data_IF_575990422199
#
_entry.id   IF_575990422199
#
_cell.length_a   1.000
_cell.length_b   1.000
_cell.length_c   1.000
_cell.angle_alpha   90.00
_cell.angle_beta   90.00
_cell.angle_gamma   90.00
#
_symmetry.space_group_name_H-M   'P 1'
#
loop_
_entity.id
_entity.type
_entity.pdbx_description
1 polymer ?
#
# COMPACT_ATOMS: atom_id res chain seq x y z
N UNK A 1 37.68 25.18 83.31
CA UNK A 1 36.72 26.76 83.54
C UNK A 1 36.18 27.05 82.85
N UNK A 2 35.01 26.51 82.12
CA UNK A 2 33.91 27.59 82.91
C UNK A 2 34.12 28.75 82.27
N UNK A 3 33.03 30.00 81.65
CA UNK A 3 31.70 29.74 82.33
C UNK A 3 30.67 30.55 80.92
N UNK A 4 29.73 29.81 81.55
CA UNK A 4 27.97 31.02 80.54
C UNK A 4 27.38 30.47 79.66
N UNK A 5 26.84 29.34 79.77
CA UNK A 5 25.70 28.89 79.04
C UNK A 5 24.66 30.30 79.19
N UNK A 6 23.65 30.86 78.61
CA UNK A 6 22.29 30.57 78.18
C UNK A 6 21.65 31.51 77.60
N UNK A 7 20.36 30.78 76.91
CA UNK A 7 19.00 31.86 75.99
C UNK A 7 19.35 32.02 74.79
N UNK A 8 19.18 31.32 73.26
CA UNK A 8 17.93 30.36 73.03
C UNK A 8 16.87 31.49 72.36
N UNK A 9 16.69 30.89 71.18
CA UNK A 9 15.31 30.70 70.56
C UNK A 9 14.58 31.65 69.89
N UNK A 10 15.24 32.68 69.15
CA UNK A 10 14.55 34.00 68.08
C UNK A 10 15.13 33.68 67.05
N UNK A 11 16.18 33.20 66.31
CA UNK A 11 16.50 33.45 65.12
C UNK A 11 16.79 32.58 64.09
N UNK A 12 16.94 31.49 64.49
CA UNK A 12 17.09 30.22 63.64
C UNK A 12 15.82 29.99 62.92
N UNK A 13 14.27 30.17 63.60
CA UNK A 13 13.02 30.20 63.04
C UNK A 13 12.75 30.81 61.38
N UNK A 14 13.60 31.82 61.43
CA UNK A 14 13.27 32.51 59.77
C UNK A 14 14.01 32.23 58.65
N UNK A 15 14.82 32.03 58.60
CA UNK A 15 15.78 31.47 57.20
C UNK A 15 15.63 30.13 56.90
N UNK A 16 15.12 29.12 57.77
CA UNK A 16 14.68 27.99 57.27
C UNK A 16 13.18 28.00 56.42
N UNK A 17 12.57 29.12 56.25
CA UNK A 17 11.67 29.25 55.01
C UNK A 17 11.57 29.85 53.56
N UNK A 18 13.20 29.56 52.85
CA UNK A 18 13.94 29.45 51.90
C UNK A 18 14.71 28.53 50.96
N UNK A 19 14.43 27.07 51.31
CA UNK A 19 14.39 26.69 50.27
C UNK A 19 14.26 24.69 50.30
N UNK A 20 13.46 24.37 49.38
CA UNK A 20 13.07 23.40 49.04
C UNK A 20 11.86 22.81 48.81
N UNK A 21 11.43 23.32 47.97
CA UNK A 21 10.60 22.02 47.10
C UNK A 21 9.14 21.21 47.55
N UNK A 22 7.98 21.60 47.69
CA UNK A 22 6.93 20.75 47.78
C UNK A 22 6.12 21.76 46.37
N UNK A 23 5.95 20.28 45.54
CA UNK A 23 4.76 20.21 44.39
C UNK A 23 3.36 20.25 44.57
N UNK A 24 2.67 20.72 43.83
CA UNK A 24 1.45 20.19 43.39
C UNK A 24 0.34 20.53 44.31
N UNK A 25 -0.35 21.71 44.39
CA UNK A 25 -2.23 21.63 44.08
C UNK A 25 -2.04 23.11 43.14
N UNK A 26 -2.61 22.42 41.84
CA UNK A 26 -2.88 23.32 40.95
C UNK A 26 -4.68 23.31 40.71
N UNK A 27 -5.00 24.43 41.76
CA UNK A 27 -6.70 24.26 42.06
C UNK A 27 -7.12 24.39 40.67
N UNK A 28 -8.11 23.77 40.24
CA UNK A 28 -9.22 23.71 39.14
C UNK A 28 -10.12 24.37 39.51
N UNK A 29 -9.75 25.60 38.39
CA UNK A 29 -10.68 27.13 38.45
C UNK A 29 -10.24 28.01 37.58
N UNK A 30 -9.88 28.24 36.48
CA UNK A 30 -9.78 29.07 35.01
C UNK A 30 -9.70 28.60 33.55
N UNK A 31 -10.87 27.70 33.69
CA UNK A 31 -10.83 27.08 32.37
C UNK A 31 -12.47 27.30 31.51
N UNK A 32 -12.69 28.56 31.57
CA UNK A 32 -14.03 28.75 31.41
C UNK A 32 -13.90 30.44 30.76
N UNK A 33 -12.87 31.33 30.00
CA UNK A 33 -12.47 31.95 29.09
C UNK A 33 -11.51 32.34 28.17
N UNK A 34 -11.13 31.46 27.19
CA UNK A 34 -10.66 31.18 26.08
C UNK A 34 -11.36 30.30 25.31
N UNK A 35 -12.14 30.92 24.51
CA UNK A 35 -12.98 30.22 24.05
C UNK A 35 -13.90 30.89 22.46
N UNK A 36 -13.28 31.87 21.91
CA UNK A 36 -13.63 32.42 21.04
C UNK A 36 -12.30 33.58 20.43
N UNK A 37 -11.06 32.74 19.98
CA UNK A 37 -10.04 33.14 19.16
C UNK A 37 -10.35 33.09 17.30
N UNK A 38 -10.77 33.77 17.05
CA UNK A 38 -11.07 34.01 15.35
C UNK A 38 -10.45 32.83 14.91
N UNK A 39 -11.23 32.26 14.17
CA UNK A 39 -11.53 31.25 12.65
C UNK A 39 -11.15 32.50 11.90
N UNK A 40 -10.22 32.76 11.72
CA UNK A 40 -10.14 33.49 10.07
C UNK A 40 -9.83 32.82 8.86
N UNK A 41 -10.57 32.66 8.21
CA UNK A 41 -10.97 31.27 7.45
C UNK A 41 -10.18 32.45 6.01
N UNK A 42 -8.87 32.18 6.13
CA UNK A 42 -8.12 32.65 5.08
C UNK A 42 -8.47 31.93 3.44
N UNK A 43 -9.72 32.67 2.80
CA UNK A 43 -9.95 32.37 1.33
C UNK A 43 -8.60 32.62 0.99
N UNK A 44 -7.95 31.75 0.64
CA UNK A 44 -6.71 31.70 -0.28
C UNK A 44 -7.40 31.51 -1.64
N UNK A 45 -7.39 32.85 -2.25
CA UNK A 45 -7.74 33.16 -4.04
C UNK A 45 -7.29 31.69 -4.42
N UNK A 46 -8.31 30.58 -5.10
CA UNK A 46 -7.24 29.53 -6.02
C UNK A 46 -7.01 30.09 -7.06
N UNK A 47 -5.71 30.53 -7.11
CA UNK A 47 -5.34 31.05 -8.37
C UNK A 47 -5.60 30.15 -10.12
N UNK A 48 -6.89 30.69 -10.63
CA UNK A 48 -7.41 30.58 -11.81
C UNK A 48 -6.14 30.19 -13.14
N UNK A 49 -5.20 29.37 -12.77
CA UNK A 49 -4.38 29.28 -14.10
C UNK A 49 -5.19 29.34 -15.39
N UNK A 50 -5.21 29.76 -16.16
CA UNK A 50 -6.07 29.75 -17.82
C UNK A 50 -5.35 28.58 -18.65
N UNK A 51 -5.78 28.05 -17.94
CA UNK A 51 -6.16 26.15 -18.76
C UNK A 51 -6.43 26.66 -20.36
N UNK A 52 -5.18 26.83 -21.69
CA UNK A 52 -5.53 26.68 -22.94
C UNK A 52 -5.06 25.13 -23.24
N UNK A 53 -5.90 24.82 -23.90
CA UNK A 53 -5.53 23.72 -25.26
C UNK A 53 -3.95 23.83 -25.26
N UNK A 54 -3.49 22.28 -25.09
CA UNK A 54 -1.75 22.21 -25.26
C UNK A 54 -1.86 21.60 -26.45
N UNK A 55 -0.58 22.14 -26.95
CA UNK A 55 0.01 21.53 -28.32
C UNK A 55 0.13 19.93 -28.69
N UNK A 56 0.64 19.33 -27.26
CA UNK A 56 0.47 18.62 -27.23
C UNK A 56 -0.36 17.85 -26.47
N UNK A 57 -1.14 17.40 -25.87
CA UNK A 57 -2.44 16.78 -24.51
C UNK A 57 -1.57 15.74 -24.37
N UNK A 58 -2.03 15.40 -22.88
CA UNK A 58 -1.97 14.16 -22.00
C UNK A 58 -2.59 13.40 -22.65
N UNK A 59 -1.79 11.98 -23.02
CA UNK A 59 -2.81 10.70 -23.22
C UNK A 59 -2.13 9.23 -22.44
N UNK A 60 -3.34 8.33 -22.34
CA UNK A 60 -2.77 7.39 -21.62
C UNK A 60 -3.52 5.81 -22.20
N UNK A 61 -3.13 4.72 -22.20
CA UNK A 61 -3.55 3.45 -22.91
C UNK A 61 -2.99 2.49 -21.72
N UNK A 62 -3.83 1.09 -21.49
CA UNK A 62 -4.02 0.46 -20.60
C UNK A 62 -4.41 -1.09 -20.56
N UNK A 63 -3.36 -2.20 -20.84
CA UNK A 63 -4.10 -3.68 -21.11
C UNK A 63 -4.00 -4.33 -19.92
N UNK A 64 -4.48 -4.87 -19.54
CA UNK A 64 -4.55 -6.52 -18.57
C UNK A 64 -4.38 -7.34 -19.53
N UNK A 65 -3.10 -8.09 -19.40
CA UNK A 65 -2.23 -9.42 -20.16
C UNK A 65 -2.59 -10.28 -19.14
N UNK A 66 -3.22 -11.39 -19.48
CA UNK A 66 -3.77 -12.12 -17.83
C UNK A 66 -4.09 -11.88 -16.45
N UNK A 67 -2.95 -11.70 -15.52
CA UNK A 67 -3.02 -10.66 -14.37
C UNK A 67 -2.21 -9.46 -14.57
N UNK A 68 -1.72 -9.28 -15.22
CA UNK A 68 -0.31 -8.30 -15.40
C UNK A 68 -0.88 -7.30 -15.76
N UNK A 69 -1.17 -5.93 -15.48
CA UNK A 69 -1.74 -4.74 -15.82
C UNK A 69 -0.42 -3.93 -16.08
N UNK A 70 -0.82 -3.54 -17.73
CA UNK A 70 0.40 -2.43 -18.26
C UNK A 70 -0.42 -1.03 -19.02
N UNK A 71 0.23 -0.15 -18.04
CA UNK A 71 -0.42 0.92 -18.63
C UNK A 71 0.99 2.41 -18.86
N UNK A 72 0.38 2.83 -20.35
CA UNK A 72 1.51 3.67 -20.77
C UNK A 72 0.99 5.37 -20.70
N UNK A 73 1.41 6.30 -19.83
CA UNK A 73 1.06 7.51 -19.80
C UNK A 73 2.21 8.53 -20.95
N UNK A 74 1.22 9.68 -21.67
CA UNK A 74 2.27 10.20 -22.46
C UNK A 74 1.50 11.22 -22.88
N UNK A 75 2.57 12.23 -23.70
CA UNK A 75 2.16 13.59 -24.07
C UNK A 75 2.38 13.55 -26.18
N UNK A 76 0.65 13.58 -26.41
CA UNK A 76 0.58 13.16 -27.81
C UNK A 76 0.67 14.21 -28.63
N UNK A 77 1.91 14.40 -28.91
CA UNK A 77 2.43 15.63 -30.11
C UNK A 77 1.92 15.35 -31.64
N UNK A 78 1.31 16.15 -32.21
CA UNK A 78 0.78 16.29 -34.04
C UNK A 78 1.77 16.48 -34.81
N UNK A 79 1.57 15.95 -35.72
CA UNK A 79 2.43 16.05 -37.28
C UNK A 79 2.83 17.29 -37.73
N UNK A 80 1.71 18.38 -37.86
CA UNK A 80 0.87 19.10 -38.21
C UNK A 80 2.23 19.70 -39.68
N UNK A 81 1.90 18.97 -40.66
CA UNK A 81 2.48 19.27 -42.12
C UNK A 81 3.92 19.00 -41.98
N UNK A 82 4.37 18.78 -40.89
CA UNK A 82 5.84 18.61 -40.62
C UNK A 82 6.54 17.01 -41.20
N UNK A 83 7.42 17.36 -41.72
CA UNK A 83 8.35 15.49 -41.65
C UNK A 83 8.79 15.29 -40.45
N UNK A 84 8.68 14.41 -40.20
CA UNK A 84 8.82 13.83 -38.62
C UNK A 84 10.13 13.18 -38.61
N UNK A 85 9.72 12.02 -39.16
CA UNK A 85 11.13 11.34 -39.05
C UNK A 85 12.46 11.25 -39.92
N UNK A 86 13.54 11.48 -39.45
CA UNK A 86 14.94 12.12 -39.53
C UNK A 86 15.41 13.71 -40.00
N UNK A 87 14.12 14.54 -39.61
CA UNK A 87 13.64 16.00 -38.86
C UNK A 87 13.60 16.01 -37.85
N UNK A 88 12.28 16.25 -37.64
CA UNK A 88 11.68 16.67 -36.32
C UNK A 88 12.26 15.75 -35.22
N UNK A 89 11.99 14.35 -35.64
CA UNK A 89 12.73 12.90 -34.71
C UNK A 89 14.04 12.90 -35.65
N UNK A 90 15.72 13.04 -35.28
CA UNK A 90 16.60 12.91 -35.76
C UNK A 90 16.98 11.35 -36.02
N UNK A 91 16.89 10.45 -36.64
CA UNK A 91 17.88 9.24 -36.53
C UNK A 91 19.30 8.92 -35.90
N UNK A 92 19.28 8.19 -35.15
CA UNK A 92 20.22 8.02 -34.90
C UNK A 92 20.65 8.95 -33.42
N UNK A 93 19.69 9.51 -32.87
CA UNK A 93 19.72 10.14 -32.00
C UNK A 93 18.56 9.71 -30.58
N UNK A 94 18.77 10.03 -29.49
CA UNK A 94 18.15 9.38 -28.82
C UNK A 94 16.78 10.33 -28.46
N UNK A 95 15.53 9.64 -28.26
CA UNK A 95 14.56 10.44 -28.20
C UNK A 95 13.54 10.05 -27.09
N UNK A 96 13.00 11.15 -26.43
CA UNK A 96 11.70 10.90 -25.20
C UNK A 96 10.72 9.80 -26.05
N UNK A 97 10.44 9.36 -26.84
CA UNK A 97 9.31 8.71 -27.72
C UNK A 97 7.89 9.83 -27.23
N UNK A 98 8.36 10.97 -27.50
CA UNK A 98 6.87 11.70 -27.13
C UNK A 98 7.49 13.23 -26.88
N UNK A 99 6.59 14.02 -26.36
CA UNK A 99 6.36 15.30 -26.00
C UNK A 99 6.21 15.74 -24.57
N UNK A 100 6.95 17.39 -24.31
CA UNK A 100 6.77 17.55 -22.60
C UNK A 100 7.87 17.18 -22.16
N UNK A 101 6.92 16.08 -20.77
CA UNK A 101 7.09 15.17 -19.89
C UNK A 101 7.84 13.39 -20.68
N UNK A 102 8.29 13.07 -19.50
CA UNK A 102 8.57 11.49 -20.05
C UNK A 102 7.61 10.87 -20.55
N UNK A 103 7.50 9.78 -21.21
CA UNK A 103 6.71 8.94 -21.62
C UNK A 103 6.67 7.99 -20.57
N UNK A 104 6.22 7.10 -19.85
CA UNK A 104 6.28 6.42 -18.74
C UNK A 104 5.59 4.74 -19.52
N UNK A 105 5.91 3.75 -18.61
CA UNK A 105 5.27 2.59 -18.74
C UNK A 105 5.28 1.85 -17.41
N UNK A 106 4.19 1.68 -16.50
CA UNK A 106 4.09 0.56 -15.73
C UNK A 106 3.49 -0.59 -15.69
N UNK A 107 4.34 -1.72 -15.32
CA UNK A 107 4.11 -2.92 -15.21
C UNK A 107 3.44 -3.74 -13.97
N UNK A 108 2.75 -3.99 -13.53
CA UNK A 108 2.03 -4.44 -12.05
C UNK A 108 2.36 -5.88 -12.07
N UNK A 109 3.03 -6.86 -12.48
CA UNK A 109 4.16 -7.83 -12.24
C UNK A 109 5.55 -7.54 -12.93
N UNK A 110 6.33 -8.43 -12.67
CA UNK A 110 7.57 -8.24 -13.54
C UNK A 110 6.57 -9.62 -14.95
N UNK A 111 7.80 -8.87 -16.07
CA UNK A 111 7.22 -9.04 -17.63
C UNK A 111 8.38 -9.53 -18.50
N UNK A 112 8.48 -10.28 -19.52
CA UNK A 112 9.42 -9.94 -20.48
C UNK A 112 9.54 -9.03 -21.98
N UNK A 113 10.16 -8.23 -22.33
CA UNK A 113 9.78 -7.03 -23.04
C UNK A 113 10.96 -7.17 -24.20
N UNK A 114 10.29 -7.67 -25.61
CA UNK A 114 11.30 -7.97 -26.35
C UNK A 114 12.02 -9.35 -25.89
N UNK A 115 11.51 -10.66 -25.07
CA UNK A 115 12.13 -11.54 -24.91
C UNK A 115 13.23 -11.27 -23.79
N UNK A 116 13.25 -9.89 -23.24
CA UNK A 116 14.07 -9.33 -21.87
C UNK A 116 13.46 -9.32 -20.53
N UNK A 117 14.11 -10.22 -19.37
CA UNK A 117 12.99 -9.81 -18.00
C UNK A 117 13.13 -8.52 -18.11
N UNK A 118 12.37 -8.18 -17.31
CA UNK A 118 11.73 -6.55 -16.46
C UNK A 118 10.87 -6.74 -15.67
N UNK A 119 11.46 -6.59 -14.63
CA UNK A 119 11.02 -6.58 -13.14
C UNK A 119 9.51 -5.41 -13.11
N UNK A 120 8.65 -5.74 -12.40
CA UNK A 120 7.63 -4.79 -11.76
C UNK A 120 7.52 -3.65 -11.48
N UNK A 121 7.23 -2.34 -12.22
CA UNK A 121 7.88 -1.18 -11.55
C UNK A 121 7.09 -0.12 -13.18
N UNK A 122 7.53 1.16 -12.35
CA UNK A 122 7.41 2.03 -13.31
C UNK A 122 8.97 2.37 -13.67
N UNK A 123 8.91 3.05 -15.28
CA UNK A 123 10.00 3.30 -16.35
C UNK A 123 9.53 4.18 -17.47
N UNK A 124 10.71 5.04 -17.67
CA UNK A 124 10.63 5.90 -19.00
C UNK A 124 10.84 5.27 -19.78
N UNK A 125 10.32 5.28 -21.31
CA UNK A 125 10.53 4.76 -22.51
C UNK A 125 11.64 5.93 -23.06
N UNK A 126 12.48 5.48 -23.65
CA UNK A 126 13.16 6.35 -24.67
C UNK A 126 13.55 5.50 -26.23
N UNK A 127 13.80 5.95 -27.23
CA UNK A 127 13.87 5.04 -28.28
C UNK A 127 15.09 5.99 -28.99
N UNK A 128 15.64 5.06 -30.07
CA UNK A 128 17.04 5.50 -30.49
C UNK A 128 16.19 5.25 -32.24
N UNK A 129 15.68 6.35 -32.77
CA UNK A 129 15.11 6.00 -33.98
C UNK A 129 15.90 5.72 -35.46
N UNK A 130 15.88 4.89 -36.44
CA UNK A 130 16.45 4.30 -37.25
C UNK A 130 15.49 3.68 -38.66
N UNK A 131 16.28 4.09 -39.70
CA UNK A 131 15.71 3.68 -40.46
C UNK A 131 15.10 2.29 -40.86
N UNK A 132 16.05 1.54 -40.76
CA UNK A 132 15.53 0.07 -40.68
C UNK A 132 15.36 -0.73 -39.26
N UNK A 133 15.88 -0.15 -38.28
CA UNK A 133 15.94 -0.49 -36.79
C UNK A 133 16.40 0.09 -35.90
N UNK A 134 14.92 0.34 -34.75
CA UNK A 134 14.91 1.48 -34.13
C UNK A 134 15.68 0.61 -32.35
N UNK A 135 16.58 1.38 -31.60
CA UNK A 135 16.76 1.01 -30.05
C UNK A 135 15.18 1.70 -29.26
N UNK A 136 14.56 0.68 -28.60
CA UNK A 136 13.35 1.07 -27.76
C UNK A 136 14.33 0.65 -26.12
N UNK A 137 13.95 1.56 -25.24
CA UNK A 137 14.35 1.57 -23.97
C UNK A 137 13.68 1.77 -23.25
N UNK A 138 14.44 0.82 -21.89
CA UNK A 138 13.50 1.41 -20.30
C UNK A 138 14.41 1.93 -19.21
N UNK A 139 13.97 3.54 -19.07
CA UNK A 139 15.28 3.46 -18.32
C UNK A 139 14.15 4.15 -16.95
N UNK A 140 14.91 3.51 -15.31
CA UNK A 140 14.70 3.90 -14.27
C UNK A 140 14.39 5.12 -13.62
N UNK A 141 14.59 6.78 -14.65
CA UNK A 141 14.52 7.51 -14.27
C UNK A 141 13.06 8.28 -14.98
N UNK A 142 12.38 8.46 -13.70
CA UNK A 142 10.73 9.23 -14.28
C UNK A 142 10.55 10.30 -14.76
N UNK A 143 11.04 11.47 -14.23
CA UNK A 143 11.44 12.82 -14.46
C UNK A 143 12.31 13.18 -15.31
N UNK A 144 12.15 13.07 -16.20
CA UNK A 144 13.29 13.81 -17.25
C UNK A 144 12.58 14.67 -18.35
N UNK A 145 12.85 15.60 -18.57
CA UNK A 145 12.71 16.49 -19.74
C UNK A 145 13.60 16.70 -21.13
N UNK A 146 12.48 15.93 -22.25
CA UNK A 146 13.62 16.08 -23.11
C UNK A 146 14.58 14.20 -22.90
N UNK A 147 15.62 14.91 -23.21
CA UNK A 147 16.31 13.69 -22.97
C UNK A 147 17.63 14.74 -22.01
N UNK A 148 17.35 15.33 -21.08
CA UNK A 148 18.09 15.75 -20.48
C UNK A 148 18.41 15.37 -18.78
N UNK A 149 19.62 14.85 -18.70
CA UNK A 149 19.99 13.99 -17.41
C UNK A 149 19.40 12.72 -17.69
N UNK A 150 19.16 12.12 -19.05
CA UNK A 150 19.46 10.66 -19.19
C UNK A 150 20.94 10.30 -19.05
N UNK A 151 20.94 9.19 -18.74
CA UNK A 151 22.04 8.18 -18.43
C UNK A 151 21.69 6.39 -18.96
N UNK A 152 22.82 5.96 -19.54
CA UNK A 152 22.39 4.64 -20.08
C UNK A 152 22.87 4.00 -18.79
N UNK A 153 23.46 4.49 -17.78
CA UNK A 153 23.57 3.33 -16.55
C UNK A 153 22.11 3.18 -15.93
N UNK A 154 21.33 3.99 -16.10
CA UNK A 154 19.83 4.15 -15.66
C UNK A 154 19.02 2.70 -16.28
N UNK A 155 18.77 2.21 -17.90
CA UNK A 155 18.78 1.36 -18.77
C UNK A 155 18.25 0.28 -18.14
N UNK A 156 17.33 -0.50 -18.00
CA UNK A 156 17.09 -1.64 -17.26
C UNK A 156 16.65 -2.61 -19.00
N UNK A 157 16.42 -1.85 -19.60
CA UNK A 157 16.11 -2.42 -20.85
C UNK A 157 16.69 -1.90 -22.38
N UNK A 158 17.23 -2.40 -23.05
CA UNK A 158 17.73 -2.33 -24.26
C UNK A 158 17.77 -3.45 -25.35
N UNK A 159 16.60 -3.13 -26.54
CA UNK A 159 16.36 -3.75 -27.55
C UNK A 159 16.00 -3.20 -29.13
N UNK A 160 15.96 -4.36 -30.07
CA UNK A 160 15.63 -3.50 -31.24
C UNK A 160 14.49 -3.76 -31.59
N UNK A 161 14.06 -3.33 -32.52
CA UNK A 161 12.80 -3.23 -33.06
C UNK A 161 12.61 -2.67 -34.20
N UNK A 162 11.95 -3.10 -34.89
CA UNK A 162 12.05 -3.17 -36.69
C UNK A 162 10.51 -1.81 -36.99
N UNK A 163 11.43 -0.60 -37.46
CA UNK A 163 9.83 -0.35 -37.88
C UNK A 163 9.03 -0.62 -39.39
N UNK A 164 7.48 -0.33 -39.42
CA UNK A 164 6.96 -0.52 -40.09
C UNK A 164 6.22 0.26 -40.77
N UNK A 165 5.79 0.60 -41.82
CA UNK A 165 5.04 1.62 -42.62
C UNK A 165 3.82 1.44 -42.44
N UNK A 166 2.75 2.12 -41.93
CA UNK A 166 1.54 2.57 -41.36
C UNK A 166 0.70 3.60 -42.30
N UNK A 167 -0.96 3.71 -42.45
CA UNK A 167 -1.44 4.57 -42.46
C UNK A 167 -1.37 6.11 -41.89
N UNK A 168 -0.52 7.03 -42.42
CA UNK A 168 -0.30 8.56 -41.38
C UNK A 168 -1.37 8.69 -40.23
N UNK A 169 -1.27 8.78 -39.56
CA UNK A 169 -1.64 9.45 -37.98
C UNK A 169 -1.02 10.47 -37.71
N UNK A 170 -1.96 11.92 -37.82
CA UNK A 170 -1.31 13.24 -37.11
C UNK A 170 -0.81 13.21 -35.64
N UNK A 171 -1.50 12.02 -34.93
CA UNK A 171 -1.13 12.42 -33.53
C UNK A 171 -0.12 11.52 -33.26
N UNK A 172 0.53 11.16 -32.73
CA UNK A 172 1.26 10.02 -31.76
C UNK A 172 0.74 9.47 -30.84
N UNK A 173 0.91 8.37 -31.21
CA UNK A 173 -0.19 7.02 -30.17
C UNK A 173 0.25 5.77 -29.95
N UNK A 174 -0.10 5.62 -28.59
CA UNK A 174 0.35 4.39 -28.33
C UNK A 174 -0.81 3.43 -27.69
N UNK A 175 -0.78 2.26 -28.32
CA UNK A 175 -2.01 1.19 -28.43
C UNK A 175 -1.35 -0.47 -28.47
N UNK A 176 -2.30 -1.34 -27.90
CA UNK A 176 -2.22 -2.54 -27.65
C UNK A 176 -2.85 -3.27 -28.68
N UNK A 177 -2.15 -4.46 -29.17
CA UNK A 177 -2.54 -5.03 -30.18
C UNK A 177 -2.29 -6.52 -30.13
N UNK A 178 -2.79 -7.73 -30.80
CA UNK A 178 -2.26 -9.10 -30.58
C UNK A 178 -2.52 -9.75 -29.15
N UNK A 179 -3.64 -9.13 -28.23
CA UNK A 179 -3.63 -9.21 -27.00
C UNK A 179 -4.07 -10.40 -26.93
N UNK A 180 -3.29 -11.52 -25.81
CA UNK A 180 -3.74 -12.89 -25.16
C UNK A 180 -3.91 -12.73 -23.99
N UNK A 181 -3.99 -14.33 -23.24
CA UNK A 181 -3.61 -14.08 -21.72
C UNK A 181 -2.70 -13.94 -21.52
N UNK A 182 -0.93 -14.58 -22.28
CA UNK A 182 0.30 -14.10 -22.06
C UNK A 182 0.82 -13.30 -22.13
N UNK A 183 0.27 -12.29 -23.36
CA UNK A 183 1.46 -11.50 -24.06
C UNK A 183 0.39 -10.42 -24.84
N UNK A 184 1.12 -9.19 -25.28
CA UNK A 184 0.41 -8.28 -26.03
C UNK A 184 1.76 -8.02 -27.05
N UNK A 185 1.20 -6.85 -27.63
CA UNK A 185 2.51 -5.98 -28.11
C UNK A 185 1.61 -4.41 -28.27
N UNK A 186 3.01 -3.72 -27.51
CA UNK A 186 2.81 -2.37 -27.28
C UNK A 186 3.40 -1.25 -28.39
N UNK A 187 2.31 -0.93 -29.17
CA UNK A 187 2.67 -0.08 -30.89
C UNK A 187 2.78 0.98 -30.56
N UNK A 188 4.02 1.70 -30.98
CA UNK A 188 3.70 3.48 -31.55
C UNK A 188 3.43 3.44 -32.78
N UNK A 189 2.41 4.35 -32.87
CA UNK A 189 2.52 4.89 -34.32
C UNK A 189 2.28 6.50 -34.53
N UNK A 190 3.01 6.91 -35.49
CA UNK A 190 3.19 7.99 -36.00
C UNK A 190 3.83 8.70 -36.82
N UNK A 191 3.15 9.83 -37.92
CA UNK A 191 3.77 9.97 -38.92
C UNK A 191 3.89 8.61 -40.10
N UNK A 192 2.64 7.60 -39.98
CA UNK A 192 3.07 6.87 -41.47
C UNK A 192 3.79 5.67 -40.73
N UNK A 193 4.67 5.68 -39.34
CA UNK A 193 5.75 4.65 -38.73
C UNK A 193 4.75 4.24 -37.92
N UNK A 194 5.06 2.99 -37.58
CA UNK A 194 4.57 1.83 -36.77
C UNK A 194 6.24 1.39 -36.36
N UNK A 195 6.20 1.12 -34.87
CA UNK A 195 7.31 0.10 -33.89
C UNK A 195 6.25 -0.48 -33.01
N UNK A 196 6.56 -1.98 -33.16
CA UNK A 196 5.71 -2.91 -31.82
C UNK A 196 6.85 -3.49 -30.97
N UNK A 197 6.40 -3.72 -29.97
CA UNK A 197 7.12 -4.27 -29.03
C UNK A 197 6.40 -5.10 -28.42
N UNK A 198 6.97 -6.41 -28.19
CA UNK A 198 6.05 -7.43 -27.80
C UNK A 198 6.23 -7.50 -26.42
N UNK A 199 5.24 -7.55 -25.32
CA UNK A 199 5.70 -7.72 -23.81
C UNK A 199 4.50 -9.47 -23.23
N UNK A 200 5.44 -10.18 -22.93
CA UNK A 200 4.94 -11.59 -22.47
C UNK A 200 5.13 -11.49 -21.02
N UNK A 201 3.93 -12.16 -20.34
CA UNK A 201 3.80 -11.88 -18.99
C UNK A 201 3.75 -13.71 -18.58
N UNK A 202 4.54 -14.36 -17.47
CA UNK A 202 4.38 -15.86 -16.65
C UNK A 202 3.24 -15.99 -15.68
N UNK A 203 1.63 -15.86 -16.80
CA UNK A 203 0.36 -15.73 -16.33
C UNK A 203 -0.19 -17.11 -15.29
N UNK A 204 0.57 -18.13 -15.90
CA UNK A 204 0.29 -19.20 -15.21
C UNK A 204 0.83 -19.31 -13.62
N UNK A 205 2.56 -18.64 -13.39
CA UNK A 205 2.75 -18.67 -12.28
C UNK A 205 1.82 -17.54 -10.94
N UNK A 206 2.18 -16.75 -11.78
CA UNK A 206 1.06 -15.62 -10.70
C UNK A 206 -0.34 -16.14 -10.55
N UNK A 207 -1.34 -16.66 -11.72
CA UNK A 207 -2.45 -17.57 -11.36
C UNK A 207 -2.08 -18.54 -9.89
N UNK A 208 -1.36 -19.47 -10.00
CA UNK A 208 -1.00 -20.49 -9.46
C UNK A 208 -0.39 -19.98 -7.86
N UNK A 209 0.29 -18.93 -8.15
CA UNK A 209 0.39 -17.86 -6.53
C UNK A 209 -0.69 -17.37 -6.18
N UNK A 210 -1.80 -16.71 -6.67
CA UNK A 210 -2.79 -16.42 -6.68
C UNK A 210 -3.80 -17.24 -5.76
N UNK A 211 -3.98 -18.83 -6.32
CA UNK A 211 -4.63 -19.96 -6.07
C UNK A 211 -3.90 -20.21 -4.38
N UNK A 212 -2.56 -20.19 -4.38
CA UNK A 212 -1.95 -20.72 -3.42
C UNK A 212 -2.04 -19.64 -2.41
N UNK A 213 -2.45 -18.71 -2.46
CA UNK A 213 -2.88 -17.68 -1.19
C UNK A 213 -3.78 -17.50 -0.91
N UNK A 214 -5.08 -17.69 -1.92
CA UNK A 214 -6.20 -17.75 -1.47
C UNK A 214 -6.99 -18.85 -0.44
N UNK A 215 -6.13 -20.29 -1.11
CA UNK A 215 -5.99 -21.57 -0.60
C UNK A 215 -5.51 -21.48 0.91
N UNK A 216 -4.36 -21.01 1.57
CA UNK A 216 -3.57 -20.56 2.52
C UNK A 216 -4.56 -20.88 3.36
N UNK A 217 -5.74 -20.05 3.65
CA UNK A 217 -6.21 -19.94 4.30
C UNK A 217 -7.91 -20.31 4.59
N UNK A 218 -8.10 -21.78 4.25
CA UNK A 218 -9.73 -21.83 4.05
C UNK A 218 -10.82 -21.89 5.07
N UNK A 219 -9.89 -21.91 6.18
CA UNK A 219 -10.50 -21.75 7.28
C UNK A 219 -11.39 -20.56 7.81
N UNK A 220 -10.40 -19.34 7.67
CA UNK A 220 -10.54 -18.24 7.61
C UNK A 220 -11.80 -17.85 7.21
N UNK A 221 -12.53 -17.72 6.21
CA UNK A 221 -14.08 -17.09 6.10
C UNK A 221 -15.53 -17.47 6.83
N UNK A 222 -14.73 -18.75 7.57
CA UNK A 222 -16.03 -19.33 8.11
C UNK A 222 -15.63 -19.07 9.59
N UNK A 223 -14.36 -18.59 10.12
CA UNK A 223 -14.17 -17.76 11.44
C UNK A 223 -14.52 -16.26 11.61
N UNK A 224 -14.27 -15.83 9.98
CA UNK A 224 -14.88 -14.36 9.89
C UNK A 224 -16.68 -14.28 10.32
N UNK A 225 -17.28 -15.34 9.59
CA UNK A 225 -18.44 -15.49 9.53
C UNK A 225 -18.93 -15.51 11.05
N UNK A 226 -17.94 -16.84 11.58
CA UNK A 226 -18.77 -17.23 13.19
C UNK A 226 -18.82 -15.97 14.10
N UNK A 227 -17.25 -15.03 13.80
CA UNK A 227 -17.21 -14.23 14.62
C UNK A 227 -17.97 -12.94 14.68
N UNK A 228 -18.08 -12.89 13.67
CA UNK A 228 -19.39 -11.52 13.44
C UNK A 228 -20.77 -11.94 13.87
N UNK A 229 -21.11 -12.86 14.17
CA UNK A 229 -22.12 -13.38 14.14
C UNK A 229 -22.15 -13.71 16.06
N UNK A 230 -21.37 -14.36 16.81
CA UNK A 230 -20.73 -14.05 17.56
C UNK A 230 -21.24 -12.50 18.47
N UNK A 231 -20.49 -11.53 17.69
CA UNK A 231 -20.53 -9.89 17.74
C UNK A 231 -22.15 -9.74 17.63
N UNK A 232 -22.88 -10.06 16.75
CA UNK A 232 -24.50 -9.66 16.72
C UNK A 232 -24.86 -10.40 17.22
N UNK A 233 -24.55 -11.71 18.28
CA UNK A 233 -25.56 -12.29 19.22
C UNK A 233 -26.27 -13.36 18.82
N UNK A 234 -26.45 -13.98 17.69
CA UNK A 234 -26.50 -15.02 17.28
C UNK A 234 -26.14 -16.32 17.19
N UNK A 235 -26.16 -16.65 18.36
CA UNK A 235 -24.90 -17.74 19.33
C UNK A 235 -25.40 -19.17 18.43
N UNK A 236 -26.02 -19.88 18.04
CA UNK A 236 -25.81 -20.83 17.19
C UNK A 236 -25.27 -20.75 15.95
N UNK A 237 -25.85 -20.00 15.12
CA UNK A 237 -24.86 -19.78 13.92
C UNK A 237 -23.65 -19.68 13.81
N UNK A 238 -23.08 -18.60 15.12
CA UNK A 238 -21.56 -18.67 15.05
C UNK A 238 -21.07 -19.53 16.28
N UNK A 239 -21.39 -20.31 16.39
CA UNK A 239 -21.11 -21.74 17.03
C UNK A 239 -20.80 -22.87 16.03
N UNK A 240 -21.43 -22.83 14.56
CA UNK A 240 -21.43 -23.75 13.32
C UNK A 240 -20.37 -23.72 13.14
N UNK A 241 -20.37 -22.01 12.33
CA UNK A 241 -19.44 -21.50 11.58
C UNK A 241 -17.77 -21.73 12.31
N UNK A 242 -17.74 -21.65 13.62
CA UNK A 242 -16.56 -21.63 14.58
C UNK A 242 -16.16 -22.94 14.65
N UNK A 243 -17.19 -24.03 14.33
CA UNK A 243 -17.30 -25.38 14.70
C UNK A 243 -15.99 -25.93 13.34
N UNK A 244 -16.48 -25.25 12.30
CA UNK A 244 -16.48 -25.32 10.96
C UNK A 244 -14.85 -25.24 10.54
N UNK A 245 -14.41 -23.73 10.65
CA UNK A 245 -13.40 -23.00 10.57
C UNK A 245 -12.87 -23.72 11.73
N UNK A 246 -12.63 -24.76 12.85
CA UNK A 246 -11.58 -25.24 13.59
C UNK A 246 -11.46 -26.99 12.91
N UNK A 247 -12.46 -27.02 12.16
CA UNK A 247 -12.34 -28.69 11.50
C UNK A 247 -11.31 -28.15 10.42
N UNK A 248 -11.57 -27.03 9.91
CA UNK A 248 -10.89 -27.03 8.83
C UNK A 248 -9.24 -26.84 8.87
N UNK A 249 -8.81 -26.55 9.81
CA UNK A 249 -7.65 -25.75 10.45
C UNK A 249 -7.51 -24.87 12.05
N UNK A 250 -7.34 -25.88 13.38
CA UNK A 250 -7.37 -25.28 14.49
C UNK A 250 -6.25 -24.33 14.42
N UNK A 251 -6.46 -22.73 15.00
CA UNK A 251 -5.46 -22.04 15.48
C UNK A 251 -6.19 -21.59 16.40
N UNK A 252 -5.49 -20.58 17.21
CA UNK A 252 -5.62 -19.98 18.59
C UNK A 252 -6.63 -19.12 18.72
N UNK A 253 -6.90 -18.22 17.32
CA UNK A 253 -8.10 -17.42 17.16
C UNK A 253 -9.11 -18.05 17.06
N UNK A 254 -9.51 -19.23 16.35
CA UNK A 254 -10.50 -20.00 16.36
C UNK A 254 -10.84 -20.53 17.53
N UNK A 255 -10.37 -21.19 18.50
CA UNK A 255 -10.16 -21.51 19.84
C UNK A 255 -10.49 -20.81 21.21
N UNK A 256 -10.13 -19.28 20.94
CA UNK A 256 -10.48 -17.79 21.43
C UNK A 256 -11.87 -17.51 21.51
N UNK A 257 -12.38 -17.30 20.40
CA UNK A 257 -13.56 -17.27 20.03
C UNK A 257 -14.18 -18.63 20.28
N UNK A 258 -14.12 -19.14 20.23
CA UNK A 258 -15.20 -20.57 20.74
C UNK A 258 -15.32 -20.36 22.07
N UNK A 259 -13.87 -20.35 23.23
CA UNK A 259 -14.18 -19.81 24.09
C UNK A 259 -14.68 -18.95 24.87
N UNK A 260 -14.84 -17.30 23.99
CA UNK A 260 -15.85 -16.64 24.53
C UNK A 260 -17.30 -17.11 24.55
N UNK A 261 -17.48 -17.27 23.22
CA UNK A 261 -18.88 -18.32 22.60
C UNK A 261 -19.37 -19.06 23.84
N UNK A 262 -18.95 -19.75 24.32
CA UNK A 262 -19.33 -20.89 25.24
C UNK A 262 -19.09 -20.00 26.65
N UNK A 263 -18.40 -19.36 26.93
CA UNK A 263 -18.49 -18.46 27.80
C UNK A 263 -19.58 -17.69 28.09
N UNK A 264 -20.53 -17.12 26.82
CA UNK A 264 -21.88 -16.30 26.68
C UNK A 264 -22.94 -17.56 27.06
N UNK A 265 -22.51 -18.73 26.77
CA UNK A 265 -23.77 -19.79 26.76
C UNK A 265 -23.37 -20.06 27.89
N UNK A 266 -22.69 -19.87 29.08
CA UNK A 266 -22.18 -20.45 30.42
C UNK A 266 -21.87 -21.51 30.45
N UNK A 267 -21.29 -22.29 29.74
CA UNK A 267 -20.64 -23.43 29.23
C UNK A 267 -19.13 -23.05 29.48
N UNK A 268 -18.96 -22.44 31.09
CA UNK A 268 -17.61 -22.30 31.66
C UNK A 268 -16.27 -23.68 31.48
N UNK A 269 -16.98 -24.38 31.53
CA UNK A 269 -16.18 -25.75 31.54
C UNK A 269 -15.07 -25.77 30.46
N UNK A 270 -16.87 -25.85 28.82
CA UNK A 270 -15.79 -25.86 27.88
C UNK A 270 -14.96 -24.83 27.27
N UNK A 271 -15.22 -23.78 27.79
CA UNK A 271 -14.70 -22.07 27.27
C UNK A 271 -13.33 -22.01 27.75
N UNK A 272 -13.24 -22.82 29.35
CA UNK A 272 -11.27 -22.67 29.71
C UNK A 272 -10.53 -23.92 28.98
N UNK A 273 -11.17 -24.72 28.67
CA UNK A 273 -10.67 -25.71 27.69
C UNK A 273 -10.43 -25.25 26.63
N UNK A 274 -11.38 -24.43 25.63
CA UNK A 274 -10.98 -23.75 24.20
C UNK A 274 -10.01 -22.68 24.61
N UNK A 275 -9.97 -21.87 25.82
CA UNK A 275 -8.71 -20.58 25.84
C UNK A 275 -7.88 -21.31 26.28
N UNK A 276 -7.28 -22.64 26.65
CA UNK A 276 -6.20 -22.89 27.18
C UNK A 276 -5.43 -23.39 25.90
N UNK A 277 -6.43 -24.25 25.09
CA UNK A 277 -5.78 -24.49 23.58
C UNK A 277 -5.67 -23.32 22.73
N UNK A 278 -6.43 -22.09 23.39
CA UNK A 278 -5.46 -21.06 22.94
C UNK A 278 -4.57 -20.46 22.84
N UNK A 279 -4.33 -20.54 24.18
CA UNK A 279 -2.87 -20.01 24.44
C UNK A 279 -1.73 -21.03 23.75
N UNK A 280 -2.02 -22.74 23.99
CA UNK A 280 -0.99 -23.12 23.45
C UNK A 280 -1.06 -23.06 22.21
N UNK A 281 -1.51 -22.70 21.37
CA UNK A 281 -1.53 -22.73 19.76
C UNK A 281 -0.96 -21.10 19.29
N UNK A 282 -1.44 -20.35 20.21
CA UNK A 282 -0.33 -18.96 20.26
C UNK A 282 0.59 -18.75 20.40
N UNK A 283 1.65 -19.72 21.26
CA UNK A 283 2.78 -19.38 22.33
C UNK A 283 4.32 -19.00 21.10
N UNK A 284 3.71 -19.15 20.03
CA UNK A 284 4.61 -18.75 18.98
C UNK A 284 3.97 -17.77 18.01
N UNK A 285 2.98 -17.06 18.03
CA UNK A 285 2.69 -16.32 17.07
C UNK A 285 2.66 -14.78 17.71
N UNK A 286 3.34 -14.05 16.64
CA UNK A 286 3.73 -12.56 17.45
C UNK A 286 2.49 -11.91 17.99
N UNK A 287 1.41 -11.73 16.79
CA UNK A 287 -0.37 -11.03 16.96
C UNK A 287 -0.62 -11.05 18.03
N UNK A 288 -0.77 -12.88 18.45
CA UNK A 288 -1.29 -13.35 19.93
C UNK A 288 -0.55 -12.92 21.41
N UNK A 289 1.00 -12.82 20.77
CA UNK A 289 1.54 -12.36 22.17
C UNK A 289 1.29 -11.20 22.18
N UNK A 290 1.24 -10.02 21.30
CA UNK A 290 1.24 -8.49 21.04
C UNK A 290 -0.12 -8.06 21.69
N UNK A 291 -1.28 -8.59 21.46
CA UNK A 291 -2.22 -8.38 21.46
C UNK A 291 -3.64 -9.03 22.38
N UNK A 292 -3.29 -10.28 22.42
CA UNK A 292 -4.17 -11.62 23.22
C UNK A 292 -4.16 -12.17 24.20
N UNK A 293 -2.52 -12.51 24.68
CA UNK A 293 -2.02 -13.10 25.66
C UNK A 293 -2.42 -13.24 27.14
N UNK A 294 -2.21 -11.64 27.34
CA UNK A 294 -3.23 -10.87 28.18
C UNK A 294 -4.14 -11.10 28.63
N UNK A 295 -5.30 -10.77 27.37
CA UNK A 295 -6.82 -10.64 27.29
C UNK A 295 -7.07 -12.27 27.45
N UNK A 296 -6.51 -13.44 27.46
CA UNK A 296 -6.82 -14.69 27.21
C UNK A 296 -5.96 -15.25 28.50
N UNK A 297 -5.26 -15.13 28.74
CA UNK A 297 -4.47 -15.01 30.31
C UNK A 297 -6.12 -14.07 31.47
N UNK A 298 -6.21 -12.94 31.15
CA UNK A 298 -7.15 -12.62 32.48
C UNK A 298 -8.68 -13.20 31.98
N UNK A 299 -9.26 -13.70 31.07
CA UNK A 299 -10.46 -14.56 31.02
C UNK A 299 -10.57 -15.62 31.73
N UNK A 300 -8.77 -16.42 31.49
CA UNK A 300 -9.04 -17.97 32.18
C UNK A 300 -9.37 -17.59 33.56
N UNK A 301 -8.07 -16.19 34.18
CA UNK A 301 -8.34 -16.12 35.59
C UNK A 301 -10.10 -16.07 36.23
N UNK A 302 -10.77 -15.01 34.94
CA UNK A 302 -12.18 -14.64 35.58
C UNK A 302 -13.06 -15.82 35.79
N UNK A 303 -13.01 -16.67 34.42
CA UNK A 303 -13.91 -18.02 34.47
C UNK A 303 -13.94 -18.96 34.97
N UNK A 304 -12.57 -19.47 35.87
CA UNK A 304 -11.45 -20.22 36.81
C UNK A 304 -12.12 -20.15 38.20
N UNK A 305 -12.95 -18.73 38.55
CA UNK A 305 -13.16 -18.70 39.71
C UNK A 305 -14.93 -19.20 40.41
N UNK A 306 -14.71 -19.87 41.28
CA UNK A 306 -15.79 -20.50 41.49
C UNK A 306 -17.26 -19.40 41.69
N UNK A 307 -18.30 -20.05 41.03
CA UNK A 307 -19.68 -18.77 41.12
C UNK A 307 -20.22 -18.72 42.33
N UNK A 308 -20.04 -17.29 42.76
CA UNK A 308 -20.43 -16.98 44.37
C UNK A 308 -22.22 -16.63 44.15
N UNK A 309 -22.79 -17.85 43.92
CA UNK A 309 -23.92 -17.63 44.08
C UNK A 309 -24.57 -19.40 44.02
N UNK A 310 -24.58 -19.64 45.52
CA UNK A 310 -25.36 -20.52 46.44
C UNK A 310 -25.21 -20.39 47.70
N UNK A 311 -26.14 -19.11 48.27
CA UNK A 311 -26.58 -18.72 49.84
C UNK A 311 -27.46 -17.88 49.82
N UNK A 312 -28.82 -17.76 49.55
CA UNK A 312 -29.87 -17.36 49.87
C UNK A 312 -31.35 -18.32 49.81
#
# INVERSE_FOLDING_TARGET
MQDSTQNTNGEEMKNFRRSITLRSRVDAKNHMFIGMMLFLFCFIPQAYALELPRKSPAAEVSQVVGLTKVHVTYFSPGAKDRKIWGQLVPYGKLWRTGANGSTKISFSHDVKVGGKSVKAGTYSIFTIPGKESWTFLLNKKLKIWGTYGYKKEDNVLEIKVKPSTVPHRERLTFLFANTTDTSTELQLEWAGVRVSVSIATDTKKFAMAGIKKALARPWRPYFLAGRYLLESGDLGPAKAYLTRSIKIQPSWWNHWYMAVLLSKQGKIKDALQHAKLSTKLGANDRVYKSFYANRITSAIAKWSKPSSRSTK
#
